data_IF_987685922291
#
_entry.id   IF_987685922291
#
_cell.length_a   1.000
_cell.length_b   1.000
_cell.length_c   1.000
_cell.angle_alpha   90.00
_cell.angle_beta   90.00
_cell.angle_gamma   90.00
#
_symmetry.space_group_name_H-M   'P 1'
#
loop_
_entity.id
_entity.type
_entity.pdbx_description
1 polymer ?
#
# COMPACT_ATOMS: atom_id res chain seq x y z
N UNK A 1 -15.40 -6.49 27.64
CA UNK A 1 -16.84 -5.59 26.48
C UNK A 1 -17.04 -6.39 25.45
N UNK A 2 -18.26 -6.62 25.15
CA UNK A 2 -18.41 -7.34 23.53
C UNK A 2 -18.18 -6.43 22.23
N UNK A 3 -17.72 -6.41 21.22
CA UNK A 3 -17.34 -6.16 20.28
C UNK A 3 -18.72 -5.86 19.63
N UNK A 4 -18.81 -4.53 19.66
CA UNK A 4 -19.82 -3.75 18.48
C UNK A 4 -20.07 -4.02 17.39
N UNK A 5 -20.66 -4.80 17.41
CA UNK A 5 -21.15 -5.75 16.05
C UNK A 5 -21.10 -4.73 14.47
N UNK A 6 -20.49 -3.83 14.93
CA UNK A 6 -20.24 -2.43 14.06
C UNK A 6 -18.55 -1.66 13.94
N UNK A 7 -18.21 -2.28 13.08
CA UNK A 7 -16.78 -1.92 12.86
C UNK A 7 -16.47 -0.26 13.19
N UNK A 8 -15.23 -0.06 13.32
CA UNK A 8 -14.71 1.14 14.07
C UNK A 8 -14.99 2.11 13.64
N UNK A 9 -15.89 2.93 14.39
CA UNK A 9 -16.56 4.30 14.15
C UNK A 9 -15.64 5.32 13.03
N UNK A 10 -15.96 6.26 12.44
CA UNK A 10 -14.87 7.06 11.50
C UNK A 10 -14.73 7.98 12.68
N UNK A 11 -15.25 8.81 13.72
CA UNK A 11 -14.65 9.65 14.57
C UNK A 11 -13.79 8.94 15.81
N UNK A 12 -14.10 7.80 15.98
CA UNK A 12 -12.78 6.66 16.66
C UNK A 12 -11.37 6.92 15.49
N UNK A 13 -11.87 6.64 14.24
CA UNK A 13 -10.26 6.79 13.17
C UNK A 13 -9.97 8.20 13.59
N UNK A 14 -10.83 9.54 13.36
CA UNK A 14 -10.20 10.77 12.97
C UNK A 14 -9.70 11.21 14.42
N UNK A 15 -10.27 10.74 15.59
CA UNK A 15 -9.20 10.99 16.87
C UNK A 15 -8.04 10.42 16.93
N UNK A 16 -7.55 9.31 16.55
CA UNK A 16 -6.76 8.59 16.81
C UNK A 16 -5.52 9.47 15.45
N UNK A 17 -6.12 9.48 14.31
CA UNK A 17 -5.39 10.34 13.35
C UNK A 17 -4.68 11.55 14.21
N UNK A 18 -5.68 12.38 14.84
CA UNK A 18 -5.37 13.88 15.30
C UNK A 18 -4.32 13.35 16.30
N UNK A 19 -4.61 12.41 17.73
CA UNK A 19 -3.43 12.05 18.20
C UNK A 19 -2.23 11.34 17.68
N UNK A 20 -1.54 10.51 16.53
CA UNK A 20 -0.88 10.01 15.87
C UNK A 20 -0.31 11.63 15.33
N UNK A 21 -0.86 12.19 14.50
CA UNK A 21 -0.05 13.71 14.07
C UNK A 21 0.33 14.41 15.21
N UNK A 22 0.54 14.86 16.63
CA UNK A 22 0.82 15.23 17.43
C UNK A 22 2.42 14.54 18.12
N UNK A 23 2.35 13.64 17.98
CA UNK A 23 3.49 12.46 18.22
C UNK A 23 5.17 13.02 17.04
N UNK A 24 5.91 12.79 17.90
CA UNK A 24 7.14 13.13 17.30
C UNK A 24 7.22 12.29 16.19
N UNK A 25 8.36 12.00 15.54
CA UNK A 25 8.66 11.26 14.60
C UNK A 25 9.60 9.18 14.86
N UNK A 26 9.81 10.02 16.26
CA UNK A 26 10.33 8.53 16.64
C UNK A 26 9.27 7.66 17.50
N UNK A 27 8.25 8.85 18.36
CA UNK A 27 7.24 8.18 19.34
C UNK A 27 6.51 7.81 17.98
N UNK A 28 6.22 8.32 16.58
CA UNK A 28 5.73 7.95 15.58
C UNK A 28 5.98 6.21 14.97
N UNK A 29 6.80 6.53 14.92
CA UNK A 29 7.86 4.77 14.57
C UNK A 29 7.50 3.87 15.64
N UNK A 30 7.71 4.07 16.79
CA UNK A 30 7.38 3.15 18.19
C UNK A 30 6.41 2.67 17.83
N UNK A 31 4.96 3.38 18.31
CA UNK A 31 3.76 3.19 17.85
C UNK A 31 3.43 2.44 17.07
N UNK A 32 4.07 2.76 15.31
CA UNK A 32 3.36 2.00 14.24
C UNK A 32 4.30 0.72 14.52
N UNK A 33 5.63 0.36 14.81
CA UNK A 33 6.38 -0.87 15.25
C UNK A 33 5.35 -1.84 16.35
N UNK A 34 5.31 -1.07 17.25
CA UNK A 34 4.11 -1.68 18.13
C UNK A 34 3.03 -2.40 17.82
N UNK A 35 2.09 -1.57 17.17
CA UNK A 35 1.04 -1.84 16.13
C UNK A 35 1.47 -3.40 15.16
N UNK A 36 2.46 -3.31 14.29
CA UNK A 36 2.87 -4.18 13.58
C UNK A 36 3.34 -5.40 14.57
N UNK A 37 3.99 -5.24 15.54
CA UNK A 37 4.51 -6.62 16.40
C UNK A 37 3.58 -7.57 17.10
N UNK A 38 2.23 -7.02 16.76
CA UNK A 38 1.26 -7.18 18.19
C UNK A 38 1.47 -7.17 19.88
N UNK A 39 2.32 -6.11 19.83
CA UNK A 39 1.95 -5.69 21.11
C UNK A 39 1.14 -5.37 21.89
N UNK A 40 0.74 -5.95 22.95
CA UNK A 40 -0.33 -5.18 23.66
C UNK A 40 -0.26 -4.10 23.84
N UNK A 41 -0.59 -2.61 23.55
CA UNK A 41 -0.87 -1.29 23.69
C UNK A 41 -1.01 -1.65 25.48
N UNK A 42 -0.42 -2.06 27.04
CA UNK A 42 0.02 -2.03 28.17
C UNK A 42 -1.23 -0.68 28.49
N UNK A 43 -1.14 0.70 27.76
CA UNK A 43 -1.29 1.42 28.30
C UNK A 43 -2.23 2.34 27.23
N UNK A 44 -2.66 2.00 25.99
CA UNK A 44 -4.00 2.68 25.35
C UNK A 44 -5.34 1.57 25.29
N UNK A 45 -5.85 2.16 25.50
CA UNK A 45 -7.43 1.79 25.31
C UNK A 45 -7.94 1.66 23.99
N UNK A 46 -7.45 1.84 22.88
CA UNK A 46 -7.52 2.57 21.51
C UNK A 46 -7.31 0.98 21.31
N UNK A 47 -8.57 0.74 20.09
CA UNK A 47 -8.48 -0.43 19.59
C UNK A 47 -7.59 -0.51 18.55
N UNK A 48 -7.05 -1.93 18.15
CA UNK A 48 -5.31 -1.76 17.38
C UNK A 48 -6.35 -1.60 15.49
N UNK A 49 -7.77 -2.10 15.15
CA UNK A 49 -8.17 -2.06 14.31
C UNK A 49 -7.83 -0.34 13.63
N UNK A 50 -8.88 0.24 14.88
CA UNK A 50 -8.34 1.98 14.59
C UNK A 50 -7.15 2.72 14.53
N UNK A 51 -6.45 2.19 15.32
CA UNK A 51 -4.73 2.74 14.99
C UNK A 51 -4.26 1.86 13.77
N UNK A 52 -4.63 0.55 13.29
CA UNK A 52 -4.32 0.41 12.31
C UNK A 52 -5.35 0.96 10.66
N UNK A 53 -6.41 1.56 10.93
CA UNK A 53 -7.03 2.67 9.93
C UNK A 53 -6.53 4.02 9.68
N UNK A 54 -6.12 4.42 11.25
CA UNK A 54 -5.36 5.82 11.44
C UNK A 54 -4.47 5.96 10.87
N UNK A 55 -3.35 5.05 10.69
CA UNK A 55 -1.05 4.84 10.26
C UNK A 55 -1.92 4.78 8.89
N UNK A 56 -2.86 4.28 7.94
CA UNK A 56 -3.21 4.00 6.58
C UNK A 56 -4.25 5.21 5.96
N UNK A 57 -4.28 5.80 6.54
CA UNK A 57 -5.30 7.18 6.27
C UNK A 57 -4.68 7.95 5.43
N UNK A 58 -5.23 8.79 4.16
CA UNK A 58 -4.23 9.95 3.58
C UNK A 58 -3.48 10.56 4.38
N UNK A 59 -3.77 11.18 5.55
CA UNK A 59 -3.24 12.37 6.04
C UNK A 59 -1.97 11.76 6.51
N UNK A 60 -1.90 10.76 6.74
CA UNK A 60 -1.00 9.84 7.66
C UNK A 60 -0.05 8.67 6.60
N UNK A 61 -0.44 8.27 5.68
CA UNK A 61 -0.03 7.48 4.87
C UNK A 61 1.40 7.72 4.27
N UNK A 62 1.65 9.08 4.17
CA UNK A 62 3.09 9.37 3.78
C UNK A 62 4.34 9.40 4.92
N UNK A 63 3.64 9.84 6.18
CA UNK A 63 4.74 9.34 7.36
C UNK A 63 5.01 7.62 7.61
N UNK A 64 3.76 7.26 7.78
CA UNK A 64 4.04 6.01 8.02
C UNK A 64 4.66 5.45 6.77
N UNK A 65 4.87 5.70 5.61
CA UNK A 65 5.68 4.79 4.74
C UNK A 65 6.91 5.42 4.61
N UNK A 66 7.28 6.51 5.04
CA UNK A 66 8.74 6.73 5.84
C UNK A 66 9.19 6.29 7.13
N UNK A 67 8.44 5.79 8.15
CA UNK A 67 8.58 5.11 9.29
C UNK A 67 8.89 3.42 8.78
N UNK A 68 8.13 3.25 8.15
CA UNK A 68 7.59 1.58 7.46
C UNK A 68 9.37 1.28 7.04
N UNK A 69 9.55 2.14 6.29
CA UNK A 69 11.06 2.54 5.43
C UNK A 69 12.49 2.24 6.65
N UNK A 70 12.00 3.37 7.59
CA UNK A 70 13.31 3.72 8.56
C UNK A 70 12.86 2.51 9.55
N UNK A 71 12.05 1.89 10.05
CA UNK A 71 11.69 0.38 10.94
C UNK A 71 12.61 -0.43 10.44
N UNK A 72 12.40 -1.06 9.13
CA UNK A 72 12.72 -2.23 7.94
C UNK A 72 14.26 -2.45 8.05
N UNK A 73 15.11 -0.31 7.71
CA UNK A 73 16.50 -0.38 7.49
C UNK A 73 17.06 -0.56 9.09
N UNK A 74 16.58 -0.37 10.00
CA UNK A 74 17.09 -0.18 11.68
C UNK A 74 16.17 -1.31 11.85
N UNK A 75 15.97 -2.27 11.73
CA UNK A 75 15.19 -2.80 12.54
C UNK A 75 15.80 -3.86 13.90
N UNK A 76 16.66 -3.77 13.84
CA UNK A 76 17.90 -4.39 14.94
C UNK A 76 17.94 -3.32 15.90
N UNK A 77 17.12 -1.84 16.27
CA UNK A 77 17.28 -0.76 17.12
C UNK A 77 16.26 -0.98 17.60
N UNK A 78 14.93 -1.30 17.16
CA UNK A 78 13.64 -1.72 17.14
C UNK A 78 13.06 -3.00 18.17
N UNK A 79 13.37 -3.88 17.40
CA UNK A 79 13.82 -5.26 18.03
C UNK A 79 15.11 -5.59 19.17
N UNK A 80 14.81 -5.37 19.98
CA UNK A 80 15.86 -5.50 21.29
C UNK A 80 16.03 -6.83 21.68
N UNK A 81 16.95 -7.80 21.38
CA UNK A 81 17.06 -9.42 21.86
C UNK A 81 16.26 -9.36 23.50
N UNK A 82 14.81 -10.52 23.85
CA UNK A 82 14.92 -10.78 24.70
C UNK A 82 15.62 -11.27 25.58
N UNK A 83 15.10 -11.02 27.15
CA UNK A 83 16.14 -12.02 28.01
C UNK A 83 16.18 -13.31 27.77
N UNK A 84 17.09 -14.46 27.38
CA UNK A 84 17.18 -16.02 27.33
C UNK A 84 16.54 -16.32 25.94
N UNK A 85 16.64 -15.19 24.86
CA UNK A 85 16.77 -15.16 23.71
C UNK A 85 17.54 -16.36 23.56
N UNK A 86 17.53 -17.05 22.06
CA UNK A 86 18.85 -18.06 21.54
C UNK A 86 18.91 -16.91 20.50
N UNK A 87 19.64 -16.80 19.71
CA UNK A 87 20.47 -15.97 18.44
C UNK A 87 19.64 -16.57 17.43
N UNK A 88 19.39 -17.69 17.05
CA UNK A 88 18.55 -18.15 16.08
C UNK A 88 16.99 -17.38 16.28
N UNK A 89 16.13 -17.27 17.16
CA UNK A 89 15.00 -16.76 17.62
C UNK A 89 15.04 -15.26 17.21
N UNK A 90 16.12 -14.51 17.77
CA UNK A 90 16.09 -13.02 17.51
C UNK A 90 16.52 -13.04 16.23
N UNK A 91 17.06 -13.51 15.17
CA UNK A 91 17.40 -13.77 13.90
C UNK A 91 16.01 -13.99 12.89
N UNK A 92 15.36 -14.87 13.39
CA UNK A 92 13.86 -15.46 12.95
C UNK A 92 12.89 -13.61 13.48
N UNK A 93 12.74 -13.09 14.37
CA UNK A 93 12.44 -12.05 14.53
C UNK A 93 12.37 -10.85 13.94
N UNK A 94 13.93 -10.94 13.74
CA UNK A 94 13.93 -9.48 12.86
C UNK A 94 13.44 -9.80 11.54
N UNK A 95 14.05 -11.25 10.84
CA UNK A 95 13.49 -11.00 9.70
C UNK A 95 11.62 -11.16 9.22
N UNK A 96 11.10 -11.46 10.31
CA UNK A 96 9.40 -11.61 10.38
C UNK A 96 8.98 -9.99 10.30
N UNK A 97 9.79 -9.68 11.00
CA UNK A 97 9.41 -7.80 11.08
C UNK A 97 9.99 -7.47 10.10
N UNK A 98 11.17 -7.68 9.24
CA UNK A 98 11.03 -6.56 8.14
C UNK A 98 10.13 -7.61 6.83
N UNK A 99 9.96 -8.60 7.42
CA UNK A 99 8.82 -8.51 5.91
C UNK A 99 7.42 -8.36 6.15
N UNK A 100 7.32 -7.84 7.70
CA UNK A 100 5.96 -7.13 7.93
C UNK A 100 5.54 -5.52 7.72
N UNK A 101 7.17 -5.28 8.09
CA UNK A 101 6.90 -3.85 7.23
C UNK A 101 7.11 -3.58 5.64
N UNK A 102 7.95 -4.62 5.18
CA UNK A 102 7.32 -4.63 3.55
C UNK A 102 6.20 -5.07 2.87
N UNK A 103 5.22 -5.76 3.76
CA UNK A 103 4.44 -5.73 3.53
C UNK A 103 2.86 -4.62 3.46
N UNK A 104 3.48 -3.90 4.70
CA UNK A 104 2.69 -2.60 4.95
C UNK A 104 3.05 -1.13 4.61
N UNK A 105 4.68 -1.58 3.94
CA UNK A 105 4.41 -0.71 2.69
C UNK A 105 4.03 -0.91 1.08
N UNK A 106 3.98 -1.89 1.35
CA UNK A 106 2.57 -2.46 -0.14
C UNK A 106 1.34 -1.87 0.04
N UNK A 107 0.85 -2.12 1.26
CA UNK A 107 -0.90 -1.59 1.45
C UNK A 107 -0.66 -0.20 1.43
N UNK A 108 0.24 0.44 1.95
CA UNK A 108 0.31 1.84 1.95
C UNK A 108 1.14 2.44 0.74
N UNK A 109 1.26 2.14 -0.31
CA UNK A 109 1.99 2.28 -1.16
C UNK A 109 -0.40 2.12 -2.14
N UNK A 110 -0.72 1.10 -1.72
CA UNK A 110 -2.11 1.13 -2.26
C UNK A 110 -3.01 1.91 -2.09
N UNK A 111 -3.00 2.25 -0.91
CA UNK A 111 -3.94 3.40 -0.43
C UNK A 111 -3.17 4.78 -0.71
N UNK A 112 -1.86 5.25 -1.05
CA UNK A 112 -1.72 6.23 -1.65
C UNK A 112 -2.04 6.53 -3.09
N UNK A 113 -1.62 5.39 -3.93
CA UNK A 113 -2.12 5.64 -5.30
C UNK A 113 -3.41 5.47 -5.51
N UNK A 114 -4.37 5.33 -4.74
CA UNK A 114 -6.10 4.77 -4.62
C UNK A 114 -6.46 6.06 -4.16
N UNK A 115 -6.03 7.08 -3.55
CA UNK A 115 -6.44 8.27 -3.46
C UNK A 115 -6.43 9.15 -5.11
N UNK A 116 -5.45 9.48 -5.39
CA UNK A 116 -5.29 10.23 -6.92
C UNK A 116 -6.37 9.57 -8.15
N UNK A 117 -6.55 7.97 -7.60
CA UNK A 117 -7.40 7.07 -8.25
C UNK A 117 -9.21 7.72 -8.04
N UNK A 118 -9.44 8.06 -7.25
CA UNK A 118 -10.78 8.30 -6.87
C UNK A 118 -11.02 9.55 -7.48
N UNK A 119 -10.02 10.73 -7.19
CA UNK A 119 -9.65 11.89 -7.90
C UNK A 119 -9.85 12.22 -9.86
N UNK A 120 -10.13 10.85 -10.22
CA UNK A 120 -9.67 10.24 -11.83
C UNK A 120 -8.71 10.54 -12.29
N UNK A 121 -7.54 10.73 -11.45
CA UNK A 121 -6.04 11.02 -11.93
C UNK A 121 -5.60 8.93 -11.60
N UNK A 122 -5.03 8.69 -12.47
CA UNK A 122 -4.55 7.22 -12.50
C UNK A 122 -3.18 7.68 -11.77
N UNK A 123 -2.84 6.62 -11.10
CA UNK A 123 -1.69 6.88 -9.67
C UNK A 123 -0.74 6.36 -11.30
N UNK A 124 0.06 7.08 -11.02
CA UNK A 124 1.07 7.21 -11.73
C UNK A 124 2.54 6.27 -11.17
N UNK A 125 2.13 4.97 -11.25
CA UNK A 125 3.37 4.19 -10.49
C UNK A 125 4.56 5.01 -11.24
N UNK A 126 5.67 4.64 -10.23
CA UNK A 126 6.76 4.35 -10.77
C UNK A 126 7.36 3.09 -11.19
N UNK A 127 6.28 3.01 -12.56
CA UNK A 127 6.63 1.58 -13.37
C UNK A 127 7.78 2.01 -14.28
N UNK A 128 8.74 1.19 -13.44
CA UNK A 128 10.19 1.19 -14.19
C UNK A 128 10.11 1.17 -15.53
N UNK A 129 9.43 -0.17 -16.47
CA UNK A 129 8.74 -0.01 -17.52
C UNK A 129 8.49 1.22 -18.14
N UNK A 130 7.39 1.43 -17.73
CA UNK A 130 7.07 3.16 -18.16
C UNK A 130 8.13 4.37 -18.35
N UNK A 131 9.04 4.51 -17.31
CA UNK A 131 10.27 4.80 -17.28
C UNK A 131 11.27 4.66 -18.37
N UNK A 132 11.75 3.42 -18.50
CA UNK A 132 12.11 2.93 -19.51
C UNK A 132 11.89 3.02 -20.85
N UNK A 133 10.25 2.58 -21.12
CA UNK A 133 10.17 3.54 -22.37
C UNK A 133 9.92 4.70 -22.35
N UNK A 134 10.02 5.72 -21.66
CA UNK A 134 9.81 6.84 -21.96
C UNK A 134 11.44 7.61 -22.05
N UNK A 135 12.12 6.58 -21.67
CA UNK A 135 13.80 7.34 -21.56
C UNK A 135 14.07 6.65 -22.99
N UNK A 136 13.83 5.26 -23.45
CA UNK A 136 13.55 5.14 -24.79
C UNK A 136 13.07 5.82 -25.96
N UNK A 137 12.09 6.34 -25.96
CA UNK A 137 11.15 7.26 -26.19
C UNK A 137 12.29 8.54 -26.63
N UNK A 138 12.31 9.08 -25.57
CA UNK A 138 13.37 10.21 -25.44
C UNK A 138 14.68 10.55 -26.67
N UNK A 139 15.36 9.13 -26.50
CA UNK A 139 16.72 8.56 -27.31
C UNK A 139 16.29 8.01 -28.54
N UNK A 140 15.02 7.37 -28.72
CA UNK A 140 14.29 7.35 -30.65
C UNK A 140 13.26 7.43 -30.59
N UNK A 141 12.84 8.91 -31.17
CA UNK A 141 11.69 9.43 -31.03
C UNK A 141 11.16 8.94 -32.09
N UNK A 142 11.27 9.15 -33.28
CA UNK A 142 11.06 8.31 -34.30
C UNK A 142 10.74 7.18 -34.77
N UNK A 143 11.04 5.84 -33.99
CA UNK A 143 10.81 4.51 -33.62
C UNK A 143 9.41 4.29 -32.62
N UNK A 144 10.08 5.14 -31.72
CA UNK A 144 8.68 5.61 -31.10
C UNK A 144 7.31 6.09 -31.41
N UNK A 145 7.40 6.85 -31.83
CA UNK A 145 5.91 6.86 -32.92
C UNK A 145 5.44 6.21 -34.12
N UNK A 146 6.42 5.64 -34.35
CA UNK A 146 6.12 4.56 -35.38
C UNK A 146 5.76 3.03 -34.54
N UNK A 147 6.13 2.85 -33.98
CA UNK A 147 5.68 1.92 -32.70
C UNK A 147 4.64 2.17 -32.07
N UNK A 148 4.32 3.13 -31.72
CA UNK A 148 2.66 3.75 -31.33
C UNK A 148 1.51 3.75 -32.20
N UNK A 149 1.75 4.37 -33.75
CA UNK A 149 0.77 4.32 -34.71
C UNK A 149 0.84 3.07 -35.10
N UNK A 150 1.57 2.27 -34.99
CA UNK A 150 1.46 0.58 -35.42
C UNK A 150 0.07 -0.08 -34.04
N UNK A 151 0.93 0.32 -33.13
CA UNK A 151 -0.12 -0.19 -32.18
C UNK A 151 -1.71 0.44 -32.34
N UNK A 152 -1.51 1.86 -32.53
CA UNK A 152 -3.03 2.10 -32.47
C UNK A 152 -3.78 2.14 -33.47
N UNK A 153 -3.09 1.24 -34.91
CA UNK A 153 -3.54 0.49 -36.20
C UNK A 153 -4.36 -0.78 -35.73
N UNK A 154 -3.36 -1.58 -34.87
CA UNK A 154 -3.62 -2.82 -34.38
C UNK A 154 -5.18 -2.95 -33.37
N UNK A 155 -5.31 -1.48 -32.58
CA UNK A 155 -5.94 -1.68 -31.79
C UNK A 155 -7.36 -0.89 -32.39
N UNK A 156 -7.34 0.04 -33.37
CA UNK A 156 -8.46 0.52 -34.23
C UNK A 156 -9.06 -0.74 -35.25
N UNK A 157 -8.02 -2.05 -35.61
CA UNK A 157 -8.59 -2.79 -36.43
C UNK A 157 -9.05 -4.06 -35.15
N UNK A 158 -8.37 -4.02 -33.87
CA UNK A 158 -9.46 -4.99 -33.27
C UNK A 158 -10.77 -4.46 -32.55
N UNK A 159 -11.29 -3.55 -32.51
CA UNK A 159 -12.32 -2.52 -32.45
C UNK A 159 -13.50 -3.14 -33.48
N UNK A 160 -12.58 -2.85 -34.78
CA UNK A 160 -13.47 -2.78 -35.60
C UNK A 160 -14.00 -4.38 -36.06
N UNK A 161 -13.41 -5.65 -35.71
CA UNK A 161 -14.19 -6.71 -35.71
C UNK A 161 -15.48 -6.76 -34.88
N UNK A 162 -16.53 -7.04 -35.99
CA UNK A 162 -17.54 -7.46 -35.14
C UNK A 162 -17.54 -8.73 -34.21
N UNK A 163 -17.78 -8.75 -32.75
CA UNK A 163 -18.31 -9.89 -31.39
C UNK A 163 -18.98 -10.34 -32.93
N UNK A 164 -18.39 -12.21 -32.81
CA UNK A 164 -19.56 -12.76 -33.66
C UNK A 164 -20.76 -12.70 -32.40
N UNK A 165 -21.58 -12.51 -33.06
CA UNK A 165 -22.80 -12.84 -32.84
C UNK A 165 -22.89 -14.56 -31.88
N UNK A 166 -22.33 -14.88 -30.37
CA UNK A 166 -22.76 -16.18 -30.51
C UNK A 166 -24.35 -16.55 -29.95
N UNK A 167 -24.78 -17.56 -30.84
CA UNK A 167 -26.23 -17.72 -31.59
C UNK A 167 -27.54 -17.86 -30.40
N UNK A 168 -28.18 -17.53 -31.06
CA UNK A 168 -29.73 -18.13 -30.27
C UNK A 168 -30.26 -18.73 -31.34
N UNK A 169 -31.42 -19.26 -31.32
CA UNK A 169 -31.98 -20.38 -32.85
C UNK A 169 -32.94 -19.89 -32.64
N UNK A 170 -33.91 -20.42 -33.99
CA UNK A 170 -35.16 -19.35 -34.25
C UNK A 170 -36.36 -20.05 -33.29
N UNK A 171 -37.21 -19.24 -32.67
CA UNK A 171 -38.56 -20.01 -31.74
C UNK A 171 -38.99 -19.91 -33.29
N UNK A 172 -39.82 -21.29 -33.11
CA UNK A 172 -40.81 -22.00 -33.79
C UNK A 172 -42.34 -21.21 -33.87
N UNK A 173 -43.03 -21.15 -34.79
CA UNK A 173 -44.80 -21.16 -34.51
C UNK A 173 -44.67 -23.01 -34.57
#
# INVERSE_FOLDING_TARGET
>A
MPASDHGPSRDEVDDEIEFLTQLSDEEFAAEFAALVQEVPADERQVPRTVTGLAFRSDELSRRTMKAAKSLHRAAEQYLVPVEGESRRAHEKRLTDFRAAMEREQALLQFVMDAYPARRGRFPTRRNPRRRAAEELARRHPEEFLKLLRTEEEQDRAARKKPRAKDGSPPGGQ
#
